data_IF_606315132156
#
_entry.id   IF_606315132156
#
_cell.length_a   1.000
_cell.length_b   1.000
_cell.length_c   1.000
_cell.angle_alpha   90.00
_cell.angle_beta   90.00
_cell.angle_gamma   90.00
#
_symmetry.space_group_name_H-M   'P 1'
#
loop_
_entity.id
_entity.type
_entity.pdbx_description
1 polymer ?
#
# COMPACT_ATOMS: atom_id res chain seq x y z
N UNK A 1 14.68 5.58 -2.88
CA UNK A 1 14.40 6.29 -1.92
C UNK A 1 13.82 7.28 -3.16
N UNK A 2 12.50 7.32 -2.97
CA UNK A 2 11.85 8.69 -3.84
C UNK A 2 12.89 10.28 -3.45
N UNK A 3 13.27 11.11 -4.23
CA UNK A 3 13.77 12.31 -4.12
C UNK A 3 12.44 12.84 -3.09
N UNK A 4 12.83 13.69 -2.63
CA UNK A 4 12.24 14.84 -1.48
C UNK A 4 12.19 15.93 -2.42
N UNK A 5 10.63 16.03 -2.95
CA UNK A 5 10.40 17.18 -4.00
C UNK A 5 9.86 18.34 -3.38
N UNK A 6 10.73 19.02 -3.30
CA UNK A 6 10.64 20.47 -2.48
C UNK A 6 8.69 21.42 -2.62
N UNK A 7 8.21 20.69 -2.06
CA UNK A 7 6.72 21.17 -2.15
C UNK A 7 6.42 22.43 -2.73
N UNK A 8 6.96 23.76 -2.29
CA UNK A 8 6.74 25.32 -2.98
C UNK A 8 6.97 25.01 -4.67
N UNK A 9 8.36 24.03 -4.94
CA UNK A 9 8.66 23.75 -6.53
C UNK A 9 7.58 23.74 -7.08
N UNK A 10 6.84 22.22 -6.30
CA UNK A 10 5.94 21.19 -6.89
C UNK A 10 4.88 22.14 -7.35
N UNK A 11 4.26 23.22 -6.25
CA UNK A 11 3.34 23.72 -6.13
C UNK A 11 3.43 25.03 -7.59
N UNK A 12 4.60 26.09 -7.59
CA UNK A 12 5.08 26.43 -8.55
C UNK A 12 4.72 25.74 -9.83
N UNK A 13 5.33 24.35 -10.09
CA UNK A 13 5.54 24.15 -11.52
C UNK A 13 3.99 23.54 -11.86
N UNK A 14 2.88 23.04 -11.20
CA UNK A 14 1.46 23.24 -11.02
C UNK A 14 0.42 24.46 -11.17
N UNK A 15 1.33 25.48 -10.57
CA UNK A 15 0.27 27.01 -10.80
C UNK A 15 0.81 27.02 -12.23
N UNK A 16 2.08 26.91 -13.01
CA UNK A 16 2.19 27.45 -13.96
C UNK A 16 2.13 26.65 -15.42
N UNK A 17 1.32 25.37 -14.97
CA UNK A 17 1.00 24.68 -16.09
C UNK A 17 -1.12 25.04 -16.00
N UNK A 18 -1.14 25.25 -14.94
CA UNK A 18 -3.11 25.43 -14.71
C UNK A 18 -3.32 26.83 -14.78
N UNK A 19 -2.47 27.90 -15.15
CA UNK A 19 -2.66 29.25 -15.03
C UNK A 19 -3.73 29.80 -14.33
N UNK A 20 -4.96 30.35 -14.72
CA UNK A 20 -6.03 30.69 -14.29
C UNK A 20 -6.70 29.83 -13.39
N UNK A 21 -7.15 28.26 -13.53
CA UNK A 21 -7.58 27.49 -13.46
C UNK A 21 -7.27 26.49 -12.08
N UNK A 22 -5.95 27.37 -11.39
CA UNK A 22 -5.10 27.06 -10.15
C UNK A 22 -6.45 26.73 -9.29
N UNK A 23 -7.47 28.35 -9.22
CA UNK A 23 -8.05 28.33 -8.50
C UNK A 23 -8.94 27.45 -8.26
N UNK A 24 -9.95 26.84 -9.07
CA UNK A 24 -11.00 25.80 -9.08
C UNK A 24 -9.75 24.56 -8.69
N UNK A 25 -8.73 24.15 -9.34
CA UNK A 25 -8.04 23.16 -8.45
C UNK A 25 -7.77 22.97 -7.13
N UNK A 26 -7.43 23.83 -6.19
CA UNK A 26 -7.03 24.05 -4.91
C UNK A 26 -8.54 24.25 -4.27
N UNK A 27 -9.48 24.19 -5.06
CA UNK A 27 -10.97 23.97 -4.50
C UNK A 27 -11.45 22.75 -4.43
N UNK A 28 -10.91 21.86 -5.65
CA UNK A 28 -11.24 20.17 -5.93
C UNK A 28 -10.20 19.99 -4.34
N UNK A 29 -9.12 20.57 -4.58
CA UNK A 29 -8.11 19.93 -3.91
C UNK A 29 -9.02 19.68 -1.85
N UNK A 30 -9.44 21.17 -1.91
CA UNK A 30 -9.98 21.08 -0.76
C UNK A 30 -11.41 20.15 -0.31
N UNK A 31 -12.08 19.91 -1.31
CA UNK A 31 -12.89 19.05 -1.42
C UNK A 31 -12.80 17.79 -1.39
N UNK A 32 -11.30 17.15 -1.36
CA UNK A 32 -11.26 15.75 -2.01
C UNK A 32 -10.77 15.22 -0.21
N UNK A 33 -9.64 16.87 0.42
CA UNK A 33 -9.51 16.66 1.66
C UNK A 33 -10.48 16.30 2.94
N UNK A 34 -11.51 17.10 2.48
CA UNK A 34 -12.92 17.03 3.49
C UNK A 34 -13.78 15.85 2.84
N UNK A 35 -12.96 15.10 2.31
CA UNK A 35 -14.15 13.78 1.96
C UNK A 35 -15.67 14.13 1.17
N UNK A 36 -15.38 15.21 0.59
CA UNK A 36 -17.10 15.89 -0.22
C UNK A 36 -16.76 15.08 -1.91
N UNK A 37 -15.82 15.20 -1.91
CA UNK A 37 -15.72 13.95 -3.05
C UNK A 37 -14.30 12.91 -3.20
N UNK A 38 -14.69 11.84 -4.14
CA UNK A 38 -13.55 10.55 -4.31
C UNK A 38 -12.14 11.05 -4.53
N UNK A 39 -11.28 10.47 -4.75
CA UNK A 39 -10.03 10.40 -5.18
C UNK A 39 -10.55 10.69 -6.52
N UNK A 40 -11.06 9.47 -7.23
CA UNK A 40 -11.36 9.16 -8.79
C UNK A 40 -11.84 10.73 -9.40
N UNK A 41 -13.13 11.26 -8.63
CA UNK A 41 -14.03 12.05 -8.82
C UNK A 41 -12.45 13.50 -9.00
N UNK A 42 -11.72 13.60 -8.06
CA UNK A 42 -10.85 14.55 -8.00
C UNK A 42 -9.71 14.76 -8.99
N UNK A 43 -9.27 13.61 -9.37
CA UNK A 43 -7.79 12.77 -10.46
C UNK A 43 -9.00 13.10 -12.01
N UNK A 44 -10.09 13.22 -11.74
CA UNK A 44 -10.56 12.75 -12.89
C UNK A 44 -10.79 14.65 -12.99
N UNK A 45 -11.32 15.32 -12.37
CA UNK A 45 -10.94 16.96 -12.37
C UNK A 45 -9.80 17.75 -13.29
N UNK A 46 -8.49 17.15 -12.31
CA UNK A 46 -7.93 17.46 -12.46
C UNK A 46 -6.89 16.98 -14.09
N UNK A 47 -7.13 16.13 -14.25
CA UNK A 47 -7.02 15.87 -15.99
C UNK A 47 -7.70 16.68 -16.76
N UNK A 48 -9.18 16.80 -16.69
CA UNK A 48 -9.82 18.09 -17.26
C UNK A 48 -9.15 19.72 -17.13
N UNK A 49 -8.70 20.22 -16.17
CA UNK A 49 -8.14 21.35 -15.94
C UNK A 49 -6.71 21.10 -17.18
N UNK A 50 -6.01 20.21 -16.86
CA UNK A 50 -4.23 19.90 -17.14
C UNK A 50 -4.35 19.03 -18.68
N UNK A 51 -3.38 19.80 -19.14
CA UNK A 51 -3.13 18.92 -20.28
C UNK A 51 -2.53 17.68 -20.30
N UNK A 52 -2.32 16.69 -20.97
CA UNK A 52 -2.06 14.99 -20.48
C UNK A 52 -0.72 15.35 -20.49
N UNK A 53 0.11 16.19 -21.32
CA UNK A 53 1.94 15.88 -21.13
C UNK A 53 2.26 16.81 -19.33
N UNK A 54 0.87 17.78 -18.88
CA UNK A 54 1.69 17.81 -17.42
C UNK A 54 1.01 17.28 -16.38
N UNK A 55 0.01 16.17 -16.69
CA UNK A 55 -0.45 15.12 -15.30
C UNK A 55 0.44 14.79 -14.49
N UNK A 56 1.75 14.74 -15.04
CA UNK A 56 2.39 14.52 -14.51
C UNK A 56 2.61 15.80 -12.35
N UNK A 57 2.91 16.67 -13.14
CA UNK A 57 2.91 18.12 -11.77
C UNK A 57 2.00 17.46 -11.24
N UNK A 58 0.77 17.25 -11.23
CA UNK A 58 -0.36 17.18 -10.03
C UNK A 58 0.11 15.77 -9.15
N UNK A 59 0.61 14.67 -9.95
CA UNK A 59 1.18 13.68 -9.10
C UNK A 59 2.13 14.05 -8.39
N UNK A 60 2.95 14.86 -9.00
CA UNK A 60 4.40 15.61 -8.14
C UNK A 60 4.24 16.31 -6.92
N UNK A 61 2.56 16.89 -7.55
CA UNK A 61 2.54 17.64 -6.58
C UNK A 61 1.63 17.09 -5.38
N UNK A 62 1.19 15.82 -5.46
CA UNK A 62 0.87 14.78 -4.29
C UNK A 62 1.47 14.41 -3.61
N UNK A 63 2.77 13.86 -4.07
CA UNK A 63 3.55 13.21 -3.38
C UNK A 63 4.49 14.09 -2.80
N UNK A 64 4.40 15.14 -3.06
CA UNK A 64 5.23 16.13 -1.84
C UNK A 64 4.57 16.46 -0.78
N UNK A 65 3.27 16.76 -1.39
CA UNK A 65 2.22 16.95 0.25
C UNK A 65 2.36 15.97 0.98
N UNK A 66 2.34 14.55 0.52
CA UNK A 66 2.57 13.50 1.70
C UNK A 66 3.49 13.04 2.06
N UNK A 67 4.63 13.40 1.28
CA UNK A 67 6.14 13.53 1.94
C UNK A 67 6.15 14.51 2.90
N UNK A 68 5.26 15.54 3.14
CA UNK A 68 5.64 16.39 3.95
C UNK A 68 4.88 16.25 5.35
N UNK A 69 4.23 15.54 5.14
CA UNK A 69 3.08 14.85 6.30
C UNK A 69 3.96 13.69 6.70
N UNK A 70 4.17 12.58 6.39
CA UNK A 70 5.08 11.87 6.20
C UNK A 70 6.38 12.31 7.45
N UNK A 71 7.02 13.52 7.06
CA UNK A 71 8.09 14.01 7.79
C UNK A 71 7.50 14.75 9.26
N UNK A 72 6.63 15.30 9.17
CA UNK A 72 5.77 16.21 10.29
C UNK A 72 5.28 14.80 11.22
N UNK A 73 4.43 13.56 10.69
CA UNK A 73 4.09 12.67 11.36
C UNK A 73 5.28 11.64 12.06
N UNK A 74 6.35 11.96 11.97
CA UNK A 74 7.33 11.05 12.09
C UNK A 74 8.18 11.60 13.43
N UNK A 75 7.83 13.04 13.44
CA UNK A 75 8.18 13.71 14.80
C UNK A 75 7.47 13.78 16.42
N UNK A 76 6.32 13.06 16.15
CA UNK A 76 5.19 12.62 16.89
C UNK A 76 5.14 11.48 17.96
N UNK A 77 6.93 10.71 17.59
CA UNK A 77 6.81 9.11 18.44
C UNK A 77 8.69 9.93 19.29
N UNK A 78 8.23 9.75 20.26
CA UNK A 78 9.22 9.51 21.36
C UNK A 78 10.55 8.57 21.40
N UNK A 79 11.83 9.12 20.67
CA UNK A 79 12.52 8.33 20.24
C UNK A 79 12.85 7.48 21.41
N UNK A 80 12.99 6.70 22.21
CA UNK A 80 13.23 5.81 23.11
C UNK A 80 12.98 4.84 23.43
N UNK A 81 13.77 4.17 22.31
CA UNK A 81 14.41 2.52 22.60
C UNK A 81 15.77 2.24 21.18
N UNK A 82 16.82 1.89 22.10
CA UNK A 82 17.61 1.15 20.94
C UNK A 82 17.16 -0.57 20.75
N UNK A 83 16.88 -0.97 18.95
CA UNK A 83 17.66 -2.69 19.04
C UNK A 83 16.74 -2.79 18.03
N UNK A 84 17.45 -3.67 16.53
CA UNK A 84 17.50 -4.64 16.40
C UNK A 84 16.29 -4.82 15.25
N UNK A 85 17.03 -4.66 13.98
CA UNK A 85 16.78 -5.59 12.75
C UNK A 85 15.09 -6.18 13.16
N UNK A 86 14.15 -6.60 12.25
CA UNK A 86 13.21 -7.11 12.10
C UNK A 86 12.22 -6.61 10.84
N UNK A 87 11.81 -7.93 9.94
CA UNK A 87 11.20 -7.53 8.53
C UNK A 87 10.07 -6.83 8.21
N UNK A 88 10.09 -6.63 6.57
CA UNK A 88 8.85 -6.38 5.78
C UNK A 88 7.71 -6.91 6.95
N UNK A 89 6.63 -5.81 6.80
CA UNK A 89 5.23 -6.28 7.25
C UNK A 89 4.40 -5.69 6.01
N UNK A 90 3.64 -6.59 5.55
CA UNK A 90 2.57 -5.94 4.50
C UNK A 90 1.07 -5.17 5.17
N UNK A 91 0.89 -4.11 4.61
CA UNK A 91 0.20 -3.48 4.13
C UNK A 91 -1.50 -3.91 4.46
N UNK A 92 -2.30 -3.45 5.02
CA UNK A 92 -3.30 -3.71 5.23
C UNK A 92 -4.29 -3.37 4.18
N UNK A 93 -5.49 -3.94 3.68
CA UNK A 93 -5.75 -3.07 2.36
C UNK A 93 -7.12 -2.62 3.31
N UNK A 94 -7.58 -1.41 2.45
CA UNK A 94 -8.38 -0.50 2.85
C UNK A 94 -9.63 -0.94 2.53
N UNK A 95 -10.60 -1.20 3.39
CA UNK A 95 -11.90 -1.42 3.08
C UNK A 95 -12.73 -0.51 2.34
N UNK A 96 -13.30 -1.12 1.10
CA UNK A 96 -13.87 -0.31 0.19
C UNK A 96 -15.75 -0.49 1.34
N UNK A 97 -16.03 0.53 1.22
CA UNK A 97 -17.68 0.07 1.60
C UNK A 97 -18.30 -0.53 0.93
N UNK A 98 -19.46 -1.28 1.45
CA UNK A 98 -20.20 -2.25 1.26
C UNK A 98 -21.90 -2.13 1.57
N UNK A 99 -22.94 -1.88 0.52
CA UNK A 99 -23.84 -2.08 0.88
C UNK A 99 -24.38 -2.77 1.37
N UNK A 100 -25.45 -2.76 2.17
CA UNK A 100 -26.24 -3.49 3.29
C UNK A 100 -27.15 -4.89 2.07
N UNK A 101 -26.22 -6.02 2.77
CA UNK A 101 -27.63 -7.11 2.64
C UNK A 101 -27.04 -8.08 3.78
N UNK A 102 -28.23 -8.44 4.76
CA UNK A 102 -28.00 -9.25 5.63
C UNK A 102 -27.69 -11.33 5.21
N UNK A 103 -26.72 -10.86 5.61
CA UNK A 103 -26.91 -12.99 5.78
C UNK A 103 -25.85 -13.54 7.42
N UNK A 104 -26.34 -13.80 7.90
CA UNK A 104 -25.91 -15.09 9.48
C UNK A 104 -24.73 -15.80 8.15
N UNK A 105 -23.75 -16.06 9.43
CA UNK A 105 -22.88 -16.96 9.40
C UNK A 105 -21.42 -17.02 10.35
N UNK A 106 -21.12 -17.73 10.88
CA UNK A 106 -20.39 -18.57 11.69
C UNK A 106 -19.30 -17.74 11.88
N UNK A 107 -18.82 -17.56 13.24
CA UNK A 107 -17.55 -17.18 13.98
C UNK A 107 -16.35 -18.27 13.84
N UNK A 108 -15.90 -18.70 12.57
CA UNK A 108 -14.47 -19.25 12.72
C UNK A 108 -13.07 -18.95 12.56
N UNK A 109 -12.91 -19.41 13.51
CA UNK A 109 -10.93 -18.87 14.13
C UNK A 109 -10.09 -18.89 12.67
N UNK A 110 -9.50 -18.50 12.41
CA UNK A 110 -8.52 -18.40 11.02
C UNK A 110 -6.94 -18.53 11.72
N UNK A 111 -6.90 -19.83 12.59
CA UNK A 111 -5.52 -19.86 13.10
C UNK A 111 -4.98 -21.42 12.57
N UNK A 112 -5.02 -21.15 11.00
CA UNK A 112 -4.28 -22.68 10.39
C UNK A 112 -2.86 -21.81 10.27
N UNK A 113 -2.30 -21.94 11.43
CA UNK A 113 -0.95 -21.58 11.65
C UNK A 113 -0.21 -23.03 11.16
N UNK A 114 0.90 -22.34 9.66
CA UNK A 114 1.67 -23.14 9.09
C UNK A 114 2.88 -24.13 9.59
N UNK A 115 2.95 -25.39 10.35
CA UNK A 115 3.95 -25.72 10.73
C UNK A 115 4.61 -26.36 9.60
N UNK A 116 5.64 -25.93 9.86
CA UNK A 116 6.71 -26.27 8.97
C UNK A 116 6.86 -28.38 9.73
N UNK A 117 6.38 -29.36 8.39
CA UNK A 117 7.00 -30.83 8.38
C UNK A 117 7.98 -30.62 8.67
N UNK A 118 8.53 -31.52 9.50
CA UNK A 118 10.05 -32.31 9.37
C UNK A 118 10.61 -33.58 8.51
N UNK A 119 10.82 -33.30 7.33
CA UNK A 119 10.91 -34.65 5.94
C UNK A 119 11.32 -35.61 6.83
N UNK A 120 11.84 -35.84 8.00
CA UNK A 120 11.65 -37.26 8.54
C UNK A 120 11.17 -37.87 9.24
N UNK A 121 9.89 -37.29 9.19
CA UNK A 121 8.57 -37.80 9.98
C UNK A 121 8.06 -38.92 8.96
N UNK A 122 8.51 -39.44 7.79
CA UNK A 122 7.65 -40.16 7.10
C UNK A 122 8.62 -41.31 6.26
N UNK A 123 10.50 -41.50 7.11
CA UNK A 123 10.82 -42.37 6.45
C UNK A 123 10.52 -43.91 7.12
N UNK A 124 9.87 -44.36 6.16
CA UNK A 124 9.81 -46.00 6.64
C UNK A 124 11.28 -47.27 6.95
N UNK A 125 11.20 -47.34 7.84
CA UNK A 125 12.58 -48.38 7.34
C UNK A 125 12.77 -49.12 6.33
N UNK A 126 13.68 -49.19 5.65
CA UNK A 126 14.04 -50.42 4.22
C UNK A 126 14.24 -51.63 5.01
N UNK A 127 13.43 -52.56 5.02
CA UNK A 127 13.75 -54.08 5.76
C UNK A 127 14.81 -54.75 4.41
N UNK A 128 15.85 -54.96 3.64
CA UNK A 128 16.11 -55.66 3.15
C UNK A 128 15.83 -56.73 3.42
N UNK A 129 15.38 -58.34 2.81
CA UNK A 129 14.64 -59.50 2.77
C UNK A 129 15.56 -60.19 1.96
N UNK A 130 16.06 -60.79 1.96
CA UNK A 130 17.14 -61.97 1.18
C UNK A 130 16.62 -62.41 -0.27
N UNK A 131 17.78 -62.50 -1.27
CA UNK A 131 17.55 -63.27 -2.04
C UNK A 131 17.79 -64.33 -2.25
N UNK A 132 17.06 -65.92 -1.90
CA UNK A 132 17.90 -67.22 -2.25
C UNK A 132 18.12 -67.80 -3.57
N UNK A 133 18.94 -67.86 -4.09
CA UNK A 133 19.26 -68.07 -5.32
C UNK A 133 19.39 -70.00 -5.46
N UNK A 134 18.24 -70.08 -6.32
CA UNK A 134 18.33 -71.67 -6.36
C UNK A 134 19.14 -71.87 -7.65
N UNK A 135 20.20 -72.44 -7.71
CA UNK A 135 20.79 -73.10 -9.26
C UNK A 135 20.49 -74.71 -8.87
N UNK A 136 20.47 -75.37 -9.92
CA UNK A 136 19.95 -76.63 -10.21
C UNK A 136 21.34 -77.44 -10.32
#
# INVERSE_FOLDING_TARGET
>A
MAASIDLNIARTNLSEALGDDMKVYLHNLKSWFRQKISKEEFDSDARKLLKADSVHLHNEFLLAIISKCQSLGSSLVPRDLPSVTSPIVPSKPLKKGKFKKKLQGLKGSFQHRFVPLNPTSGAVPVVYKGVEESST
#
